data_IF_748650669285
#
_entry.id   IF_748650669285
#
_cell.length_a   1.000
_cell.length_b   1.000
_cell.length_c   1.000
_cell.angle_alpha   90.00
_cell.angle_beta   90.00
_cell.angle_gamma   90.00
#
_symmetry.space_group_name_H-M   'P 1'
#
loop_
_entity.id
_entity.type
_entity.pdbx_description
1 polymer ?
#
# COMPACT_ATOMS: atom_id res chain seq x y z
N UNK A 1 1.43 3.10 28.54
CA UNK A 1 0.30 3.28 28.48
C UNK A 1 -0.89 4.30 28.56
N UNK A 2 -1.52 4.57 29.99
CA UNK A 2 -2.48 6.20 29.81
C UNK A 2 -1.65 7.03 29.66
N UNK A 3 0.16 7.29 30.02
CA UNK A 3 0.63 8.42 30.12
C UNK A 3 1.46 8.79 28.92
N UNK A 4 1.25 8.03 28.19
CA UNK A 4 1.73 7.90 26.46
C UNK A 4 0.80 8.48 25.75
N UNK A 5 -0.16 7.89 25.77
CA UNK A 5 -1.76 8.60 25.17
C UNK A 5 -2.07 9.96 25.63
N UNK A 6 -1.95 10.59 26.62
CA UNK A 6 -1.94 11.94 26.96
C UNK A 6 -0.93 12.74 26.51
N UNK A 7 0.01 12.33 26.41
CA UNK A 7 1.14 12.80 25.60
C UNK A 7 0.94 12.90 24.30
N UNK A 8 0.53 11.74 23.64
CA UNK A 8 0.23 12.29 22.19
C UNK A 8 -1.61 13.17 21.93
N UNK A 9 -1.99 12.95 22.29
CA UNK A 9 -3.05 13.70 22.74
C UNK A 9 -2.91 14.93 22.75
N UNK A 10 -2.39 15.46 23.46
CA UNK A 10 -1.79 16.99 24.27
C UNK A 10 -0.55 17.19 22.71
N UNK A 11 0.25 16.53 22.46
CA UNK A 11 0.58 17.22 21.05
C UNK A 11 0.19 17.15 19.80
N UNK A 12 -0.54 16.15 19.57
CA UNK A 12 -1.64 16.40 18.60
C UNK A 12 -2.39 17.56 17.99
N UNK A 13 -3.34 17.93 19.61
CA UNK A 13 -3.86 19.20 19.69
C UNK A 13 -3.20 20.65 19.61
N UNK A 14 -2.12 20.82 20.54
CA UNK A 14 -1.14 21.38 20.12
C UNK A 14 -0.40 22.12 19.00
N UNK A 15 0.39 20.78 18.60
CA UNK A 15 0.93 21.02 17.07
C UNK A 15 0.24 20.58 16.00
N UNK A 16 -0.59 19.69 15.82
CA UNK A 16 -1.36 19.59 14.56
C UNK A 16 -2.53 20.10 14.46
N UNK A 17 -3.17 20.30 16.06
CA UNK A 17 -4.36 21.30 15.71
C UNK A 17 -5.41 20.16 15.32
N UNK A 18 -5.08 18.59 15.88
CA UNK A 18 -6.16 17.28 15.42
C UNK A 18 -6.53 16.82 17.14
N UNK A 19 -7.60 16.68 17.12
CA UNK A 19 -8.21 15.52 18.13
C UNK A 19 -7.91 14.09 18.12
N UNK A 20 -7.12 13.91 19.11
CA UNK A 20 -7.11 12.15 18.93
C UNK A 20 -7.86 11.60 20.08
N UNK A 21 -8.10 10.14 20.34
CA UNK A 21 -8.22 9.46 21.58
C UNK A 21 -6.65 8.62 22.23
N UNK A 22 -5.91 8.09 21.51
CA UNK A 22 -4.83 7.76 21.44
C UNK A 22 -3.80 7.56 20.48
N UNK A 23 -2.52 7.04 20.43
CA UNK A 23 -1.44 6.77 19.02
C UNK A 23 -2.50 5.97 18.06
N UNK A 24 -3.09 5.19 18.45
CA UNK A 24 -3.37 4.16 17.32
C UNK A 24 -4.80 4.93 16.48
N UNK A 25 -5.58 5.81 17.09
CA UNK A 25 -6.32 6.68 16.66
C UNK A 25 -5.33 7.79 15.87
N UNK A 26 -4.23 8.40 15.79
CA UNK A 26 -3.58 9.27 15.17
C UNK A 26 -3.14 8.46 14.02
N UNK A 27 -2.63 7.40 13.83
CA UNK A 27 -2.70 6.18 12.70
C UNK A 27 -3.64 6.08 11.85
N UNK A 28 -4.56 5.52 12.35
CA UNK A 28 -6.01 5.50 12.04
C UNK A 28 -6.53 6.63 10.97
N UNK A 29 -6.52 7.85 11.74
CA UNK A 29 -7.06 8.99 10.84
C UNK A 29 -6.36 9.60 10.01
N UNK A 30 -4.68 9.51 9.94
CA UNK A 30 -3.28 9.71 8.90
C UNK A 30 -3.90 8.44 7.83
N UNK A 31 -3.81 7.24 8.18
CA UNK A 31 -4.39 6.02 7.02
C UNK A 31 -5.69 6.55 6.67
N UNK A 32 -7.15 6.83 7.46
CA UNK A 32 -7.95 7.61 6.62
C UNK A 32 -8.17 8.44 5.33
N UNK A 33 -7.21 9.67 6.05
CA UNK A 33 -6.85 10.58 4.64
C UNK A 33 -6.07 10.64 3.92
N UNK A 34 -4.94 9.30 3.90
CA UNK A 34 -4.35 8.88 2.80
C UNK A 34 -5.82 8.15 2.15
N UNK A 35 -6.21 7.46 1.96
CA UNK A 35 -7.27 6.58 1.56
C UNK A 35 -8.25 7.74 0.93
N UNK A 36 -8.35 8.51 1.57
CA UNK A 36 -9.30 9.58 0.89
C UNK A 36 -8.89 10.37 -0.10
N UNK A 37 -6.87 11.01 0.12
CA UNK A 37 -6.51 11.39 -1.17
C UNK A 37 -6.50 10.77 -1.87
N UNK A 38 -5.73 9.50 -2.18
CA UNK A 38 -5.58 8.07 -3.04
C UNK A 38 -7.31 8.24 -4.06
N UNK A 39 -7.72 8.07 -3.53
CA UNK A 39 -9.26 7.99 -4.26
C UNK A 39 -9.43 9.03 -4.71
N UNK A 40 -9.22 10.79 -4.32
CA UNK A 40 -9.79 11.95 -5.01
C UNK A 40 -8.49 11.81 -5.86
N UNK A 41 -7.52 11.93 -5.74
CA UNK A 41 -5.89 12.16 -6.98
C UNK A 41 -5.81 11.21 -7.86
N UNK A 42 -5.92 9.87 -7.71
CA UNK A 42 -5.71 8.57 -8.35
C UNK A 42 -6.55 7.77 -9.25
N UNK A 43 -7.71 7.81 -8.10
CA UNK A 43 -8.53 6.98 -8.72
C UNK A 43 -9.72 7.88 -10.06
N UNK A 44 -9.19 9.14 -9.93
CA UNK A 44 -10.14 10.26 -10.85
C UNK A 44 -9.48 10.77 -12.09
N UNK A 45 -7.90 10.30 -12.10
CA UNK A 45 -6.90 10.51 -13.06
C UNK A 45 -7.33 9.49 -14.11
N UNK A 46 -8.00 10.30 -15.37
CA UNK A 46 -8.55 8.91 -16.36
C UNK A 46 -7.48 8.61 -17.43
N UNK A 47 -5.95 9.03 -17.08
CA UNK A 47 -5.41 8.21 -17.94
C UNK A 47 -4.74 7.04 -16.94
N UNK A 48 -4.64 7.65 -15.48
CA UNK A 48 -4.06 6.66 -14.86
C UNK A 48 -4.88 6.01 -14.41
N UNK A 49 -6.31 5.49 -14.56
CA UNK A 49 -7.49 4.26 -14.61
C UNK A 49 -6.94 3.87 -15.98
N UNK A 50 -7.05 4.50 -16.75
CA UNK A 50 -6.96 3.48 -18.47
C UNK A 50 -5.52 2.68 -18.15
N UNK A 51 -4.42 3.25 -17.81
CA UNK A 51 -3.00 2.35 -17.62
C UNK A 51 -2.98 1.66 -16.58
N UNK A 52 -4.17 1.49 -15.71
CA UNK A 52 -4.61 0.46 -14.58
C UNK A 52 -5.29 -0.36 -14.85
N UNK A 53 -6.33 -0.70 -15.54
CA UNK A 53 -6.64 -1.29 -16.33
C UNK A 53 -5.82 -1.96 -17.50
N UNK A 54 -4.95 -1.33 -18.03
CA UNK A 54 -4.10 -2.15 -19.02
C UNK A 54 -2.95 -3.42 -18.27
N UNK A 55 -2.74 -2.93 -16.92
CA UNK A 55 -1.62 -3.40 -16.07
C UNK A 55 -2.73 -4.46 -15.95
N UNK A 56 -3.72 -4.11 -14.83
CA UNK A 56 -4.71 -5.37 -14.38
C UNK A 56 -5.20 -6.51 -15.56
N UNK A 57 -5.26 -6.25 -17.22
CA UNK A 57 -5.34 -7.00 -18.05
C UNK A 57 -4.51 -7.56 -18.44
N UNK A 58 -2.72 -6.95 -18.19
CA UNK A 58 -1.51 -8.12 -18.53
C UNK A 58 -1.54 -8.97 -17.32
N UNK A 59 -1.52 -8.63 -16.45
CA UNK A 59 -1.63 -9.75 -15.10
C UNK A 59 -2.63 -10.95 -15.16
N UNK A 60 -4.02 -10.39 -15.73
CA UNK A 60 -5.09 -11.61 -16.03
C UNK A 60 -4.79 -12.53 -16.44
N UNK A 61 -3.91 -11.77 -18.01
CA UNK A 61 -3.41 -12.91 -19.01
C UNK A 61 -2.47 -13.46 -18.96
N UNK A 62 -1.76 -13.68 -17.79
CA UNK A 62 -0.47 -13.95 -17.06
C UNK A 62 -0.62 -15.39 -16.43
N UNK A 63 -2.58 -15.08 -16.04
CA UNK A 63 -3.04 -15.95 -14.87
C UNK A 63 -3.12 -15.69 -13.56
N UNK A 64 -2.90 -14.37 -13.56
CA UNK A 64 -3.22 -13.36 -12.04
C UNK A 64 -4.71 -13.32 -11.62
N UNK A 65 -5.03 -13.33 -10.51
CA UNK A 65 -6.18 -12.66 -9.91
C UNK A 65 -5.87 -11.30 -9.47
N UNK A 66 -6.35 -10.33 -10.38
CA UNK A 66 -7.06 -9.26 -10.43
C UNK A 66 -8.26 -8.42 -9.65
N UNK A 67 -8.24 -8.28 -8.13
CA UNK A 67 -9.33 -8.08 -7.62
C UNK A 67 -9.91 -6.33 -8.12
N UNK A 68 -9.13 -6.00 -8.75
CA UNK A 68 -9.27 -4.16 -8.94
C UNK A 68 -8.60 -3.57 -10.59
N UNK A 69 -9.30 -2.59 -10.91
CA UNK A 69 -8.41 -1.83 -12.08
C UNK A 69 -8.80 -0.55 -11.56
N UNK A 70 -8.42 -0.58 -9.98
CA UNK A 70 -8.72 1.05 -9.56
C UNK A 70 -7.55 0.98 -8.80
N UNK A 71 -6.59 2.65 -9.73
CA UNK A 71 -5.14 2.74 -9.40
C UNK A 71 -4.93 2.27 -8.12
N UNK A 72 -5.75 3.11 -6.83
CA UNK A 72 -5.17 3.03 -5.49
C UNK A 72 -5.20 1.52 -4.76
N UNK A 73 -5.86 0.79 -5.40
CA UNK A 73 -6.39 -1.34 -5.02
C UNK A 73 -5.13 -1.35 -5.55
N UNK A 74 -5.38 -1.41 -6.76
CA UNK A 74 -3.44 -1.91 -7.73
C UNK A 74 -2.13 -1.49 -7.01
N UNK A 75 -2.24 -0.40 -6.23
CA UNK A 75 -0.63 0.15 -5.99
C UNK A 75 -0.37 -0.83 -4.66
N UNK A 76 -1.28 -1.04 -4.19
CA UNK A 76 -1.24 -2.22 -2.86
C UNK A 76 -1.22 -3.78 -3.20
N UNK A 77 -1.80 -4.05 -4.41
CA UNK A 77 -2.24 -5.21 -4.77
C UNK A 77 -1.04 -6.57 -4.07
N UNK A 78 0.26 -6.33 -4.71
CA UNK A 78 1.05 -7.23 -4.71
C UNK A 78 1.87 -7.18 -3.32
N UNK A 79 2.09 -6.38 -2.56
CA UNK A 79 1.88 -6.52 -1.14
C UNK A 79 0.96 -7.19 -0.23
N UNK A 80 -0.16 -7.18 -0.92
CA UNK A 80 -1.48 -7.60 0.00
C UNK A 80 -1.23 -8.82 -0.30
N UNK A 81 -1.21 -9.31 -1.50
CA UNK A 81 -0.89 -11.12 -1.89
C UNK A 81 0.20 -11.61 -1.58
N UNK A 82 1.03 -10.83 -1.30
CA UNK A 82 2.74 -11.57 -0.59
C UNK A 82 2.18 -11.95 0.44
N UNK A 83 1.88 -11.09 1.51
CA UNK A 83 1.24 -10.61 3.00
C UNK A 83 0.57 -11.78 3.63
N UNK A 84 -0.82 -12.15 2.50
CA UNK A 84 -1.56 -13.42 2.46
C UNK A 84 -0.90 -14.43 2.74
N UNK A 85 0.54 -14.61 1.39
CA UNK A 85 0.87 -16.04 1.18
C UNK A 85 1.80 -16.11 2.37
N UNK A 86 2.28 -15.14 2.99
CA UNK A 86 3.06 -15.79 3.99
C UNK A 86 2.22 -15.98 5.18
N UNK A 87 1.05 -14.97 5.65
CA UNK A 87 0.22 -15.77 6.90
C UNK A 87 -0.27 -16.97 6.74
N UNK A 88 -1.15 -17.12 5.24
CA UNK A 88 -1.26 -18.77 5.41
C UNK A 88 -0.72 -19.81 5.70
N UNK A 89 1.35 -19.96 5.46
CA UNK A 89 1.84 -20.46 6.19
C UNK A 89 2.13 -20.40 7.28
N UNK A 90 1.30 -19.68 8.17
CA UNK A 90 0.83 -19.90 9.87
C UNK A 90 2.51 -19.67 10.90
N UNK A 91 2.60 -18.52 10.05
CA UNK A 91 3.79 -18.06 11.02
C UNK A 91 3.80 -16.79 11.10
N UNK A 92 4.85 -15.46 11.62
CA UNK A 92 4.91 -14.35 11.22
C UNK A 92 6.70 -14.43 10.38
N UNK A 93 7.12 -15.72 10.96
CA UNK A 93 8.35 -15.82 9.98
C UNK A 93 8.21 -17.75 10.06
N UNK A 94 7.58 -18.24 8.68
CA UNK A 94 7.97 -19.56 8.43
C UNK A 94 9.31 -19.78 8.65
N UNK A 95 9.40 -20.91 9.75
CA UNK A 95 10.74 -21.75 9.80
C UNK A 95 10.79 -22.21 8.70
N UNK A 96 11.03 -22.37 7.17
CA UNK A 96 11.46 -23.52 6.00
C UNK A 96 13.11 -23.10 5.91
N UNK A 97 13.23 -25.09 5.70
CA UNK A 97 14.74 -25.29 4.97
C UNK A 97 15.19 -24.38 3.70
N UNK A 98 16.42 -24.21 3.09
CA UNK A 98 16.38 -23.58 1.87
C UNK A 98 15.72 -24.40 0.96
N UNK A 99 15.52 -25.59 1.00
CA UNK A 99 15.03 -26.60 0.07
C UNK A 99 13.30 -26.15 -0.19
N UNK A 100 12.57 -26.05 0.94
CA UNK A 100 11.53 -25.74 1.14
C UNK A 100 10.90 -24.76 0.40
N UNK A 101 11.89 -22.95 0.86
CA UNK A 101 11.53 -22.21 0.60
C UNK A 101 12.00 -21.93 -0.57
N UNK A 102 12.79 -22.91 -1.61
CA UNK A 102 13.21 -22.50 -3.27
C UNK A 102 11.96 -22.08 -3.89
N UNK A 103 11.21 -23.16 -4.01
CA UNK A 103 10.00 -23.46 -4.82
C UNK A 103 9.08 -21.67 -4.86
N UNK A 104 8.92 -21.17 -3.50
CA UNK A 104 8.46 -19.76 -3.20
C UNK A 104 9.04 -19.09 -3.88
N UNK A 105 10.49 -18.82 -3.23
CA UNK A 105 11.05 -18.00 -3.59
C UNK A 105 11.07 -17.89 -5.76
N UNK A 106 11.45 -18.41 -6.13
CA UNK A 106 11.17 -18.85 -7.62
C UNK A 106 9.97 -18.73 -8.24
N UNK A 107 8.50 -18.45 -7.31
CA UNK A 107 7.35 -18.35 -7.66
C UNK A 107 7.37 -16.50 -7.63
N UNK A 108 7.87 -16.40 -6.56
CA UNK A 108 7.74 -14.52 -5.98
C UNK A 108 8.63 -13.74 -7.04
N UNK A 109 9.71 -14.22 -7.60
CA UNK A 109 10.26 -13.95 -8.70
C UNK A 109 9.98 -13.71 -9.91
N UNK A 110 9.41 -14.77 -10.14
CA UNK A 110 8.57 -14.64 -11.41
C UNK A 110 7.23 -13.80 -11.56
N UNK A 111 6.62 -13.47 -10.38
CA UNK A 111 5.78 -12.60 -10.61
C UNK A 111 6.14 -11.87 -10.26
N UNK A 112 7.21 -11.00 -9.45
CA UNK A 112 7.76 -9.89 -9.91
C UNK A 112 8.33 -9.79 -11.10
N UNK A 113 8.93 -9.97 -11.52
CA UNK A 113 9.12 -9.66 -12.70
C UNK A 113 8.06 -9.66 -13.76
N UNK A 114 6.81 -10.36 -13.92
CA UNK A 114 5.46 -10.36 -14.46
C UNK A 114 5.36 -9.28 -14.23
N UNK A 115 5.07 -8.40 -13.13
CA UNK A 115 4.57 -7.42 -12.39
C UNK A 115 5.05 -6.47 -13.39
N UNK A 116 6.18 -6.11 -13.19
CA UNK A 116 7.57 -5.03 -13.74
C UNK A 116 7.35 -5.07 -15.22
N UNK A 117 7.29 -5.95 -15.95
CA UNK A 117 7.05 -5.80 -17.46
C UNK A 117 5.51 -5.62 -17.57
N UNK A 118 4.38 -6.14 -16.72
CA UNK A 118 2.93 -5.77 -17.25
C UNK A 118 3.19 -3.70 -16.77
N UNK A 119 3.45 -3.54 -15.60
CA UNK A 119 3.24 -2.17 -14.73
C UNK A 119 4.36 -1.10 -15.03
N UNK A 120 5.23 -1.37 -15.35
CA UNK A 120 6.11 -0.41 -15.88
C UNK A 120 5.76 0.69 -16.10
N UNK A 121 4.89 1.05 -17.25
CA UNK A 121 3.73 2.50 -17.51
C UNK A 121 3.16 2.61 -16.31
N UNK A 122 2.57 2.14 -15.76
CA UNK A 122 1.53 2.39 -15.04
C UNK A 122 1.89 2.88 -13.41
N UNK A 123 3.02 1.85 -13.07
CA UNK A 123 4.00 2.37 -11.84
C UNK A 123 4.68 3.56 -11.93
N UNK A 124 5.31 3.98 -13.05
CA UNK A 124 6.15 5.17 -13.48
C UNK A 124 5.36 6.36 -13.52
N UNK A 125 3.90 6.05 -13.85
CA UNK A 125 3.13 7.15 -13.85
C UNK A 125 2.51 7.54 -12.54
N UNK A 126 2.41 6.16 -11.67
CA UNK A 126 1.45 6.30 -10.19
C UNK A 126 2.41 6.55 -8.93
N UNK A 127 3.43 6.27 -8.89
CA UNK A 127 4.10 6.42 -8.18
C UNK A 127 4.63 8.27 -7.44
N UNK A 128 5.34 8.69 -8.60
CA UNK A 128 5.58 10.50 -8.30
C UNK A 128 3.78 10.82 -7.58
N UNK A 129 2.28 10.46 -7.86
CA UNK A 129 1.58 11.43 -7.63
C UNK A 129 1.88 10.56 -6.33
N UNK A 130 1.58 8.93 -5.97
CA UNK A 130 1.33 8.69 -4.73
C UNK A 130 2.40 9.28 -3.70
N UNK A 131 3.08 9.27 -3.97
CA UNK A 131 4.86 10.04 -3.47
C UNK A 131 4.21 11.09 -2.84
N UNK A 132 3.44 12.23 -3.58
CA UNK A 132 3.02 13.37 -3.37
C UNK A 132 1.87 13.32 -2.55
N UNK A 133 0.88 12.70 -2.41
CA UNK A 133 -0.12 12.44 -1.78
C UNK A 133 0.40 12.03 -0.33
N UNK A 134 1.40 11.16 -0.22
CA UNK A 134 2.08 10.96 0.94
C UNK A 134 2.46 12.20 1.48
N UNK A 135 3.53 12.81 1.18
CA UNK A 135 4.22 13.84 1.53
C UNK A 135 3.47 14.77 1.67
N UNK A 136 2.52 15.13 1.32
CA UNK A 136 1.42 15.84 1.89
C UNK A 136 0.75 15.68 3.15
N UNK A 137 0.08 14.24 3.33
CA UNK A 137 -0.58 13.98 4.18
C UNK A 137 0.59 13.33 5.35
N UNK A 138 1.36 13.15 4.69
CA UNK A 138 2.67 13.03 6.26
C UNK A 138 2.92 14.60 6.76
N UNK A 139 3.07 15.26 5.93
CA UNK A 139 3.20 16.46 6.42
C UNK A 139 2.06 17.30 7.61
N UNK A 140 1.23 17.21 7.06
CA UNK A 140 0.04 17.46 7.68
C UNK A 140 -0.06 17.29 9.03
N UNK A 141 0.51 15.26 9.10
CA UNK A 141 0.89 14.81 10.27
C UNK A 141 1.81 14.71 11.15
N UNK A 142 2.72 15.22 10.89
CA UNK A 142 3.91 15.34 11.42
C UNK A 142 5.22 14.33 11.51
N UNK A 143 4.88 13.83 10.32
CA UNK A 143 6.10 12.69 9.78
C UNK A 143 6.28 12.52 8.94
N UNK A 144 6.97 14.55 8.54
CA UNK A 144 7.74 14.76 7.36
C UNK A 144 8.87 16.00 7.62
#
# INVERSE_FOLDING_TARGET
LKADDACYRQAAEQVLHKKIKDQQDLIAQMTQEMDRAERRTLDTDPRLVAMARGYAGCMRGKGYAMPADTPSLIGSAEVKRFWKQRNDLGKLTPQLTPDEARPYLDKEIASALEDLECGKDFFRAYNPRYQAIWDEVSRRWGQG
#
